data_IF_160988031919
#
_entry.id   IF_160988031919
#
_cell.length_a   1.000
_cell.length_b   1.000
_cell.length_c   1.000
_cell.angle_alpha   90.00
_cell.angle_beta   90.00
_cell.angle_gamma   90.00
#
_symmetry.space_group_name_H-M   'P 1'
#
loop_
_entity.id
_entity.type
_entity.pdbx_description
1 polymer ?
#
# COMPACT_ATOMS: atom_id res chain seq x y z
N UNK A 1 -6.29 -3.19 -20.37
CA UNK A 1 -5.35 -2.96 -20.22
C UNK A 1 -5.19 -2.50 -18.88
N UNK A 2 -6.46 -1.99 -18.41
CA UNK A 2 -6.86 -1.84 -17.13
C UNK A 2 -7.24 -2.73 -16.44
N UNK A 3 -7.48 -3.80 -16.63
CA UNK A 3 -7.72 -4.50 -15.69
C UNK A 3 -6.59 -5.81 -15.06
N UNK A 4 -4.94 -6.15 -16.17
CA UNK A 4 -3.89 -6.42 -15.38
C UNK A 4 -3.39 -5.71 -14.66
N UNK A 5 -3.21 -4.20 -14.98
CA UNK A 5 -3.07 -3.05 -14.04
C UNK A 5 -3.45 -3.00 -12.69
N UNK A 6 -4.82 -3.04 -12.81
CA UNK A 6 -5.22 -3.17 -11.56
C UNK A 6 -5.17 -4.64 -10.66
N UNK A 7 -5.46 -5.67 -10.93
CA UNK A 7 -4.68 -6.82 -11.05
C UNK A 7 -3.35 -6.88 -10.08
N UNK A 8 -2.13 -6.52 -10.73
CA UNK A 8 -0.95 -6.18 -10.44
C UNK A 8 -0.88 -5.09 -9.05
N UNK A 9 -1.77 -3.85 -9.14
CA UNK A 9 -1.45 -3.14 -7.83
C UNK A 9 -2.44 -3.78 -6.95
N UNK A 10 -3.37 -4.62 -6.83
CA UNK A 10 -4.15 -5.08 -5.86
C UNK A 10 -2.85 -5.91 -5.23
N UNK A 11 -2.17 -6.73 -5.65
CA UNK A 11 -0.94 -8.07 -5.48
C UNK A 11 -0.20 -7.17 -4.39
N UNK A 12 0.63 -5.71 -5.01
CA UNK A 12 1.32 -5.10 -4.71
C UNK A 12 0.99 -4.64 -3.40
N UNK A 13 -0.36 -4.51 -3.38
CA UNK A 13 -0.65 -3.89 -2.23
C UNK A 13 -0.88 -5.11 -0.96
N UNK A 14 -1.78 -5.56 -1.39
CA UNK A 14 -1.10 -6.70 -0.31
C UNK A 14 -0.36 -7.22 0.27
N UNK A 15 1.05 -7.44 -0.74
CA UNK A 15 2.24 -7.68 -0.70
C UNK A 15 2.75 -6.29 0.45
N UNK A 16 2.00 -5.06 0.51
CA UNK A 16 3.21 -4.19 1.09
C UNK A 16 2.10 -4.27 2.44
N UNK A 17 0.94 -4.37 2.23
CA UNK A 17 0.38 -4.63 3.66
C UNK A 17 0.82 -5.61 4.85
N UNK A 18 1.41 -7.39 4.06
CA UNK A 18 1.44 -7.58 4.65
C UNK A 18 2.97 -7.39 5.13
N UNK A 19 4.08 -7.27 4.32
CA UNK A 19 5.47 -6.51 4.83
C UNK A 19 5.17 -5.69 5.97
N UNK A 20 4.04 -4.90 5.85
CA UNK A 20 4.09 -3.74 6.82
C UNK A 20 3.51 -4.93 8.58
N UNK A 21 2.49 -5.20 8.03
CA UNK A 21 2.16 -6.19 9.89
C UNK A 21 3.45 -7.23 10.07
N UNK A 22 4.43 -7.29 9.45
CA UNK A 22 5.69 -8.19 9.52
C UNK A 22 6.32 -7.35 10.56
N UNK A 23 6.86 -5.93 9.96
CA UNK A 23 7.77 -4.91 10.54
C UNK A 23 7.44 -4.89 11.32
N UNK A 24 5.87 -4.63 11.40
CA UNK A 24 4.98 -4.32 13.28
C UNK A 24 5.36 -5.09 14.06
N UNK A 25 5.10 -6.49 13.62
CA UNK A 25 5.46 -7.77 14.76
C UNK A 25 7.06 -8.05 14.91
N UNK A 26 7.91 -7.59 13.83
CA UNK A 26 9.11 -7.35 14.24
C UNK A 26 9.92 -6.21 14.85
N UNK A 27 8.49 -4.96 15.65
CA UNK A 27 9.08 -4.26 16.51
C UNK A 27 10.18 -3.43 15.09
N UNK A 28 10.13 -3.11 14.00
CA UNK A 28 10.94 -2.75 13.26
C UNK A 28 10.60 -1.55 12.32
N UNK A 29 11.00 -0.20 13.55
CA UNK A 29 10.49 1.27 13.00
C UNK A 29 10.78 1.47 11.93
N UNK A 30 11.69 1.49 10.93
CA UNK A 30 12.08 2.04 9.70
C UNK A 30 11.20 1.53 8.37
N UNK A 31 11.18 -0.31 8.85
CA UNK A 31 9.86 -0.99 8.00
C UNK A 31 9.05 -0.69 7.82
N UNK A 32 8.62 -0.07 9.27
CA UNK A 32 7.28 0.22 9.05
C UNK A 32 6.84 1.34 8.77
N UNK A 33 7.80 2.43 9.14
CA UNK A 33 7.41 3.84 8.01
C UNK A 33 8.18 3.51 6.45
N UNK A 34 8.83 2.63 6.08
CA UNK A 34 8.79 2.13 4.60
C UNK A 34 7.81 1.33 3.80
N UNK A 35 6.81 0.57 4.58
CA UNK A 35 5.63 0.10 3.94
C UNK A 35 4.49 0.45 4.36
N UNK A 36 4.81 1.76 4.81
CA UNK A 36 3.27 2.72 5.29
C UNK A 36 3.33 3.70 4.09
N UNK A 37 4.69 4.23 3.58
CA UNK A 37 4.71 4.85 2.33
C UNK A 37 4.36 4.39 1.47
N UNK A 38 4.65 3.01 1.23
CA UNK A 38 4.59 2.16 -0.29
C UNK A 38 2.84 1.93 -0.17
N UNK A 39 2.42 1.64 0.68
CA UNK A 39 0.93 1.53 0.49
C UNK A 39 0.24 2.89 0.09
N UNK A 40 0.42 4.13 0.58
CA UNK A 40 -0.07 5.09 0.52
C UNK A 40 0.19 5.68 -1.08
N UNK A 41 1.65 5.19 -1.59
CA UNK A 41 2.29 5.35 -2.89
C UNK A 41 1.30 4.46 -3.95
N UNK A 42 0.81 3.63 -3.47
CA UNK A 42 -0.19 2.67 -4.45
C UNK A 42 -1.24 3.04 -4.40
N UNK A 43 -1.56 3.55 -2.96
CA UNK A 43 -3.44 4.10 -3.40
C UNK A 43 -3.51 4.78 -3.85
N UNK A 44 -2.92 6.09 -3.78
CA UNK A 44 -2.68 7.41 -4.88
C UNK A 44 -2.37 7.28 -6.18
N UNK A 45 -1.28 6.32 -6.70
CA UNK A 45 -1.65 6.00 -8.16
C UNK A 45 -2.51 5.01 -8.69
N UNK A 46 -3.23 4.27 -7.76
CA UNK A 46 -4.45 3.56 -8.20
C UNK A 46 -5.61 4.88 -8.38
N UNK A 47 -5.96 5.62 -7.41
CA UNK A 47 -6.44 6.75 -7.77
C UNK A 47 -6.67 7.77 -8.82
N UNK A 48 -5.02 8.06 -9.36
CA UNK A 48 -4.80 8.53 -10.54
C UNK A 48 -5.09 7.97 -11.49
N UNK A 49 -5.16 6.84 -11.84
CA UNK A 49 -5.63 5.54 -12.94
C UNK A 49 -6.81 5.32 -13.13
N UNK A 50 -7.64 6.23 -12.04
CA UNK A 50 -9.19 5.40 -11.65
C UNK A 50 -9.63 3.88 -11.12
N UNK A 51 -8.37 3.46 -10.68
CA UNK A 51 -8.58 2.02 -10.32
C UNK A 51 -9.25 1.90 -8.72
N UNK A 52 -9.84 1.63 -8.61
CA UNK A 52 -10.65 1.82 -6.86
C UNK A 52 -10.25 0.12 -6.15
N UNK A 53 -9.02 0.54 -5.23
CA UNK A 53 -8.74 -0.42 -4.48
C UNK A 53 -9.07 -0.22 -3.00
N UNK A 54 -9.78 -1.58 -2.11
CA UNK A 54 -10.23 -1.37 -1.04
C UNK A 54 -8.90 -1.02 -0.20
N UNK A 55 -9.18 0.26 0.64
CA UNK A 55 -8.30 0.48 1.96
C UNK A 55 -8.97 0.99 3.00
N UNK A 56 -8.10 1.33 4.13
CA UNK A 56 -8.65 2.35 5.04
C UNK A 56 -7.96 3.72 5.43
N UNK A 57 -8.94 4.52 5.53
CA UNK A 57 -8.64 5.99 5.61
C UNK A 57 -7.58 6.14 6.18
N UNK A 58 -6.50 5.61 7.12
CA UNK A 58 -5.35 6.05 7.40
C UNK A 58 -4.68 5.35 6.58
N UNK A 59 -4.36 4.61 5.75
CA UNK A 59 -3.63 3.96 4.98
C UNK A 59 -3.18 5.03 3.80
N UNK A 60 -3.82 6.26 3.34
CA UNK A 60 -3.84 7.13 2.63
C UNK A 60 -2.76 8.35 3.19
N UNK A 61 -2.08 8.33 4.58
CA UNK A 61 -1.75 9.54 5.34
C UNK A 61 0.16 8.82 5.39
N UNK A 62 0.34 7.75 4.68
CA UNK A 62 1.88 7.35 4.68
C UNK A 62 3.00 8.05 4.53
N UNK A 63 3.08 10.00 4.38
CA UNK A 63 4.00 10.72 4.47
C UNK A 63 4.07 11.37 6.08
N UNK A 64 4.56 10.62 6.79
CA UNK A 64 5.70 11.34 7.91
C UNK A 64 6.56 11.56 8.06
#
# INVERSE_FOLDING_TARGET
MSEMFGQELHAQLDQAREELALARAAGDEDGMQAYAGRVAGLLRLAAHHGVQLPHETQEEDGES
#
